data_IF_144865466262
#
_entry.id   IF_144865466262
#
_cell.length_a   1.000
_cell.length_b   1.000
_cell.length_c   1.000
_cell.angle_alpha   90.00
_cell.angle_beta   90.00
_cell.angle_gamma   90.00
#
_symmetry.space_group_name_H-M   'P 1'
#
loop_
_entity.id
_entity.type
_entity.pdbx_description
1 polymer ?
#
# COMPACT_ATOMS: atom_id res chain seq x y z
N UNK A 1 -19.42 1.68 34.81
CA UNK A 1 -17.91 1.47 34.22
C UNK A 1 -17.82 0.50 33.32
N UNK A 2 -18.99 -0.28 32.84
CA UNK A 2 -18.35 -1.64 32.04
C UNK A 2 -18.95 -1.38 30.25
N UNK A 3 -19.78 -0.32 29.97
CA UNK A 3 -20.69 -0.28 28.65
C UNK A 3 -19.13 0.64 27.57
N UNK A 4 -18.72 1.90 28.53
CA UNK A 4 -17.91 2.20 27.79
C UNK A 4 -16.61 1.58 27.49
N UNK A 5 -16.29 0.81 28.42
CA UNK A 5 -15.53 -0.08 28.39
C UNK A 5 -15.02 -0.86 26.89
N UNK A 6 -16.43 -1.50 26.81
CA UNK A 6 -16.96 -2.38 26.38
C UNK A 6 -16.63 -1.76 24.61
N UNK A 7 -17.61 -0.80 24.48
CA UNK A 7 -17.61 0.28 23.39
C UNK A 7 -16.11 0.10 22.75
N UNK A 8 -15.24 0.57 23.57
CA UNK A 8 -13.95 1.20 23.25
C UNK A 8 -13.48 0.01 22.94
N UNK A 9 -13.15 -0.85 23.12
CA UNK A 9 -12.57 -2.30 23.12
C UNK A 9 -13.10 -2.42 21.54
N UNK A 10 -14.75 -2.49 21.41
CA UNK A 10 -14.76 -2.84 19.84
C UNK A 10 -14.62 -1.78 19.16
N UNK A 11 -14.45 -0.51 19.08
CA UNK A 11 -13.81 0.10 18.38
C UNK A 11 -12.43 -0.11 18.13
N UNK A 12 -11.93 -0.04 18.69
CA UNK A 12 -10.58 -0.38 18.80
C UNK A 12 -9.92 -1.65 17.39
N UNK A 13 -10.49 -2.69 18.27
CA UNK A 13 -10.77 -4.21 17.15
C UNK A 13 -11.23 -3.62 15.96
N UNK A 14 -12.37 -2.69 15.72
CA UNK A 14 -12.66 -2.17 14.12
C UNK A 14 -11.44 -1.69 13.48
N UNK A 15 -10.81 -0.22 14.40
CA UNK A 15 -9.60 0.18 13.76
C UNK A 15 -8.28 -1.01 13.85
N UNK A 16 -8.16 -1.85 14.19
CA UNK A 16 -6.78 -2.72 14.03
C UNK A 16 -7.59 -3.72 12.90
N UNK A 17 -8.64 -4.13 12.56
CA UNK A 17 -9.26 -4.63 11.33
C UNK A 17 -8.92 -4.16 10.00
N UNK A 18 -9.19 -2.35 10.31
CA UNK A 18 -8.56 -1.64 8.96
C UNK A 18 -7.58 -1.22 8.53
N UNK A 19 -6.83 -1.19 10.13
CA UNK A 19 -5.30 -1.03 9.43
C UNK A 19 -4.45 -2.45 9.21
N UNK A 20 -4.87 -3.93 9.16
CA UNK A 20 -4.58 -4.92 9.01
C UNK A 20 -4.88 -4.93 7.32
N UNK A 21 -6.12 -4.74 7.11
CA UNK A 21 -6.66 -4.88 5.65
C UNK A 21 -5.78 -3.97 4.72
N UNK A 22 -5.80 -2.66 5.44
CA UNK A 22 -5.14 -1.53 4.81
C UNK A 22 -3.61 -2.05 4.14
N UNK A 23 -2.98 -2.63 5.32
CA UNK A 23 -1.41 -3.24 5.14
C UNK A 23 -1.28 -3.68 4.30
N UNK A 24 -2.31 -4.99 4.06
CA UNK A 24 -2.33 -6.24 3.14
C UNK A 24 -2.37 -5.61 1.62
N UNK A 25 -3.38 -4.86 1.73
CA UNK A 25 -3.96 -4.19 0.68
C UNK A 25 -2.87 -3.11 -0.42
N UNK A 26 -1.87 -2.20 0.38
CA UNK A 26 -1.03 -1.60 -0.45
C UNK A 26 0.09 -2.82 -0.35
N UNK A 27 0.27 -3.70 0.37
CA UNK A 27 1.50 -4.90 0.08
C UNK A 27 1.38 -5.49 -1.33
N UNK A 28 -0.47 -5.86 -1.54
CA UNK A 28 -0.58 -6.26 -2.53
C UNK A 28 -0.66 -5.34 -3.79
N UNK A 29 -1.06 -4.17 -3.62
CA UNK A 29 -1.00 -3.27 -4.99
C UNK A 29 0.33 -3.09 -5.51
N UNK A 30 1.25 -2.96 -4.52
CA UNK A 30 2.33 -2.44 -4.67
C UNK A 30 3.36 -3.28 -5.65
N UNK A 31 3.31 -4.71 -5.04
CA UNK A 31 3.80 -6.13 -5.51
C UNK A 31 2.88 -7.01 -6.88
N UNK A 32 1.80 -6.63 -6.91
CA UNK A 32 1.13 -7.39 -8.26
C UNK A 32 1.27 -6.23 -9.70
N UNK A 33 2.12 -7.23 -10.57
CA UNK A 33 2.15 -6.24 -12.11
C UNK A 33 0.64 -6.14 -12.47
N UNK A 34 0.96 -5.12 -13.81
CA UNK A 34 -0.20 -4.88 -14.75
C UNK A 34 -0.45 -5.76 -15.27
N UNK A 35 0.54 -6.66 -16.10
CA UNK A 35 0.30 -7.62 -16.88
C UNK A 35 -0.37 -9.30 -15.95
N UNK A 36 0.35 -9.34 -14.52
CA UNK A 36 -0.51 -9.92 -13.59
C UNK A 36 -2.11 -9.84 -13.64
N UNK A 37 -2.31 -8.09 -13.78
CA UNK A 37 -3.84 -7.92 -13.29
C UNK A 37 -4.69 -7.94 -14.65
N UNK A 38 -4.17 -8.21 -15.50
CA UNK A 38 -4.71 -8.42 -17.15
C UNK A 38 -5.09 -9.38 -17.47
N UNK A 39 -4.30 -10.67 -16.58
CA UNK A 39 -4.52 -11.76 -17.18
C UNK A 39 -5.68 -12.60 -16.46
N UNK A 40 -6.27 -11.65 -15.36
CA UNK A 40 -7.26 -12.41 -14.70
C UNK A 40 -8.39 -12.19 -15.53
N UNK A 41 -9.50 -13.19 -15.81
CA UNK A 41 -10.75 -13.47 -16.48
C UNK A 41 -11.47 -12.73 -15.56
N UNK A 42 -12.80 -11.67 -15.90
CA UNK A 42 -13.17 -11.02 -15.24
C UNK A 42 -14.44 -12.09 -14.49
N UNK A 43 -14.77 -12.83 -15.09
CA UNK A 43 -16.00 -14.09 -15.27
C UNK A 43 -15.59 -14.73 -13.98
N UNK A 44 -14.01 -15.65 -13.59
CA UNK A 44 -14.15 -16.51 -13.01
C UNK A 44 -13.49 -15.19 -11.24
N UNK A 45 -13.15 -14.60 -11.20
CA UNK A 45 -12.38 -13.22 -10.79
C UNK A 45 -12.98 -12.32 -9.92
N UNK A 46 -13.63 -12.83 -9.28
CA UNK A 46 -14.49 -11.26 -8.69
C UNK A 46 -13.59 -10.17 -8.02
N UNK A 47 -13.36 -8.89 -9.02
CA UNK A 47 -12.31 -7.77 -8.96
C UNK A 47 -11.61 -7.46 -9.69
N UNK A 48 -11.23 -8.65 -10.27
CA UNK A 48 -10.34 -8.36 -11.81
C UNK A 48 -10.67 -6.77 -12.24
N UNK A 49 -11.43 -6.98 -12.37
CA UNK A 49 -11.88 -5.17 -13.15
C UNK A 49 -11.75 -4.58 -12.24
N UNK A 50 -12.14 -4.82 -10.95
CA UNK A 50 -11.48 -3.09 -9.59
C UNK A 50 -9.80 -3.44 -10.06
N UNK A 51 -9.23 -4.48 -10.00
CA UNK A 51 -7.67 -4.44 -9.82
C UNK A 51 -7.40 -3.81 -10.78
N UNK A 52 -7.51 -4.17 -12.80
CA UNK A 52 -7.05 -3.15 -13.35
C UNK A 52 -7.77 -1.54 -13.30
N UNK A 53 -8.65 -1.11 -13.09
CA UNK A 53 -8.94 0.12 -12.88
C UNK A 53 -8.63 0.64 -11.54
N UNK A 54 -7.94 -0.32 -10.45
CA UNK A 54 -6.85 0.33 -9.58
C UNK A 54 -5.53 1.04 -10.13
N UNK A 55 -5.09 -0.31 -10.68
CA UNK A 55 -3.85 -0.07 -10.82
C UNK A 55 -3.41 0.74 -11.89
N UNK A 56 -4.25 1.31 -12.63
CA UNK A 56 -4.35 2.09 -14.06
C UNK A 56 -4.17 4.04 -12.90
N UNK A 57 -4.44 4.19 -12.02
CA UNK A 57 -4.34 5.16 -11.25
C UNK A 57 -3.41 4.57 -9.64
N UNK A 58 -2.44 4.06 -9.67
CA UNK A 58 -2.48 3.69 -8.35
C UNK A 58 -2.07 4.54 -7.35
N UNK A 59 -1.15 6.12 -8.05
CA UNK A 59 -0.84 6.91 -6.78
C UNK A 59 -2.02 7.33 -6.33
N UNK A 60 -3.54 7.63 -6.98
CA UNK A 60 -4.37 8.47 -6.55
C UNK A 60 -5.44 7.51 -5.43
N UNK A 61 -4.85 5.98 -5.98
CA UNK A 61 -6.21 5.14 -5.32
C UNK A 61 -5.70 4.76 -4.29
N UNK A 62 -4.02 4.74 -3.64
CA UNK A 62 -3.37 4.15 -3.02
C UNK A 62 -3.43 5.20 -1.24
N UNK A 63 -3.63 6.68 -1.23
CA UNK A 63 -3.34 7.96 -1.12
C UNK A 63 -4.53 7.52 -0.42
N UNK A 64 -6.33 7.36 -0.50
CA UNK A 64 -7.22 7.46 0.35
C UNK A 64 -6.75 5.92 1.30
N UNK A 65 -6.33 4.85 0.62
CA UNK A 65 -5.81 4.24 1.72
C UNK A 65 -4.86 3.90 2.92
N UNK A 66 -3.92 4.71 2.78
CA UNK A 66 -2.78 4.86 3.14
C UNK A 66 -3.24 6.22 4.44
N UNK A 67 -4.39 6.87 4.07
CA UNK A 67 -4.30 8.12 4.89
C UNK A 67 -5.80 7.46 6.23
N UNK A 68 -6.34 6.20 5.82
CA UNK A 68 -7.24 5.25 6.20
C UNK A 68 -6.51 4.32 7.40
N UNK A 69 -5.46 4.26 7.14
CA UNK A 69 -4.40 2.93 7.36
C UNK A 69 -3.72 4.27 9.01
N UNK A 70 -3.59 5.39 8.64
CA UNK A 70 -3.13 6.39 9.76
C UNK A 70 -4.15 6.94 10.67
N UNK A 71 -5.05 7.08 10.60
CA UNK A 71 -6.31 7.17 10.85
C UNK A 71 -6.94 5.82 11.99
N UNK A 72 -6.66 4.75 11.52
CA UNK A 72 -6.94 3.71 12.10
C UNK A 72 -6.21 3.52 13.45
N UNK A 73 -4.50 3.65 13.20
CA UNK A 73 -3.39 3.46 13.94
C UNK A 73 -3.68 5.00 15.20
N UNK A 74 -3.87 5.86 14.48
CA UNK A 74 -3.91 6.78 15.32
C UNK A 74 -5.26 6.60 16.85
N UNK A 75 -6.58 6.61 16.21
CA UNK A 75 -7.46 6.41 16.66
C UNK A 75 -7.37 4.91 17.61
N UNK A 76 -6.86 3.33 17.56
CA UNK A 76 -6.73 2.48 18.17
C UNK A 76 -5.49 3.03 19.44
N UNK A 77 -4.75 3.84 19.02
CA UNK A 77 -3.84 4.62 19.82
C UNK A 77 -4.16 5.19 21.14
N UNK A 78 -5.67 5.70 20.26
CA UNK A 78 -5.87 6.87 21.35
C UNK A 78 -7.05 6.00 22.03
N UNK A 79 -7.38 4.69 21.79
CA UNK A 79 -8.37 4.45 23.02
C UNK A 79 -7.81 4.03 24.04
N UNK A 80 -6.62 2.96 23.48
CA UNK A 80 -6.32 2.51 24.48
C UNK A 80 -5.48 3.79 25.47
N UNK A 81 -4.64 4.45 25.02
CA UNK A 81 -4.12 5.43 25.97
C UNK A 81 -5.22 5.77 26.58
N UNK A 82 -6.56 6.50 26.29
CA UNK A 82 -7.61 7.63 27.39
C UNK A 82 -8.08 6.36 28.43
N UNK A 83 -8.10 4.92 27.72
CA UNK A 83 -8.68 3.99 28.41
C UNK A 83 -7.73 3.71 29.74
N UNK A 84 -6.55 3.62 29.77
CA UNK A 84 -5.50 4.23 30.50
C UNK A 84 -5.24 5.52 31.49
N UNK A 85 -5.20 6.15 30.81
CA UNK A 85 -5.19 8.03 31.60
C UNK A 85 -5.76 8.10 32.75
N UNK A 86 -7.09 7.39 32.66
CA UNK A 86 -7.96 7.81 34.12
C UNK A 86 -7.22 6.31 35.01
N UNK A 87 -6.36 5.49 35.05
CA UNK A 87 -6.01 4.47 35.42
C UNK A 87 -4.63 5.07 36.73
N UNK A 88 -3.29 5.30 35.65
CA UNK A 88 -2.40 5.00 36.20
C UNK A 88 -1.11 6.16 35.45
N UNK A 89 -1.86 7.66 35.55
CA UNK A 89 -1.09 8.58 35.46
C UNK A 89 -0.11 8.46 34.17
N UNK A 90 0.42 9.43 34.14
CA UNK A 90 1.80 9.67 32.85
C UNK A 90 2.21 8.50 32.48
N UNK A 91 3.22 8.22 33.62
CA UNK A 91 3.99 7.28 33.04
C UNK A 91 3.08 5.72 32.68
N UNK A 92 1.80 5.14 33.29
CA UNK A 92 1.39 4.12 32.49
C UNK A 92 0.40 4.84 30.90
N UNK A 93 0.26 6.17 30.58
CA UNK A 93 0.15 6.85 29.77
C UNK A 93 1.03 6.27 28.23
N UNK A 94 2.62 6.39 28.75
CA UNK A 94 3.48 6.49 27.61
C UNK A 94 3.65 4.70 27.80
N UNK A 95 3.96 4.11 28.66
CA UNK A 95 3.60 2.75 28.49
C UNK A 95 2.47 2.17 27.53
N UNK A 96 1.49 2.70 27.78
CA UNK A 96 0.38 2.25 27.03
C UNK A 96 0.31 2.63 25.64
N UNK A 97 1.31 3.62 25.54
CA UNK A 97 1.38 4.00 23.95
C UNK A 97 2.35 3.12 23.16
N UNK A 98 3.36 3.08 23.71
CA UNK A 98 4.21 2.18 23.23
C UNK A 98 4.09 1.12 23.40
N UNK A 99 3.40 0.16 24.04
CA UNK A 99 3.06 -1.12 24.03
C UNK A 99 1.75 -1.08 22.53
N UNK A 100 0.79 -0.33 22.44
CA UNK A 100 0.00 0.15 21.35
C UNK A 100 0.79 -0.43 19.63
N UNK A 101 1.99 0.89 19.90
CA UNK A 101 2.23 0.97 18.88
C UNK A 101 2.84 -0.35 18.50
N UNK A 102 4.13 -1.08 19.08
CA UNK A 102 4.13 -2.68 19.29
C UNK A 102 3.26 -3.33 18.28
N UNK A 103 2.11 -3.35 19.30
CA UNK A 103 1.21 -4.49 18.44
C UNK A 103 0.53 -3.87 17.37
N UNK A 104 0.35 -3.06 17.46
CA UNK A 104 0.15 -2.36 16.01
C UNK A 104 0.63 -2.91 15.14
N UNK A 105 2.07 -2.52 14.83
CA UNK A 105 3.10 -2.90 13.89
C UNK A 105 3.15 -4.37 13.62
N UNK A 106 2.88 -5.39 14.83
CA UNK A 106 2.68 -6.75 15.12
C UNK A 106 1.39 -7.78 14.14
N UNK A 107 0.41 -6.97 14.32
CA UNK A 107 -1.01 -7.16 14.22
C UNK A 107 -1.41 -6.75 13.01
N UNK A 108 -1.60 -5.83 12.76
CA UNK A 108 -2.03 -4.54 11.95
C UNK A 108 -0.97 -4.10 10.72
N UNK A 109 0.73 -4.21 10.47
CA UNK A 109 1.74 -3.98 9.86
C UNK A 109 2.11 -5.38 9.33
N UNK A 110 2.79 -5.63 10.26
CA UNK A 110 3.92 -7.44 10.33
C UNK A 110 3.22 -8.40 9.66
N UNK A 111 2.05 -9.06 10.11
CA UNK A 111 1.46 -10.13 9.91
C UNK A 111 1.06 -10.36 8.43
N UNK A 112 0.04 -8.73 8.53
CA UNK A 112 -0.32 -8.68 6.74
C UNK A 112 0.02 -8.26 5.89
N UNK A 113 1.11 -8.01 6.14
CA UNK A 113 1.60 -7.47 4.71
C UNK A 113 2.24 -8.73 4.79
N UNK A 114 3.11 -9.78 5.62
CA UNK A 114 3.65 -11.62 5.20
C UNK A 114 2.81 -12.65 4.66
N UNK A 115 1.53 -12.10 5.27
CA UNK A 115 0.17 -12.61 4.41
C UNK A 115 0.11 -12.59 3.40
N UNK A 116 -0.03 -10.64 2.51
CA UNK A 116 -0.37 -10.62 1.47
C UNK A 116 1.00 -10.85 0.41
N UNK A 117 2.25 -10.66 1.08
CA UNK A 117 3.49 -11.37 0.10
C UNK A 117 3.44 -13.02 -0.36
N UNK A 118 2.70 -13.78 0.71
CA UNK A 118 2.65 -14.77 0.67
C UNK A 118 1.37 -15.41 -0.61
N UNK A 119 0.26 -14.40 -0.69
CA UNK A 119 -0.97 -14.73 -1.04
C UNK A 119 -1.31 -13.63 -2.09
N UNK A 120 -0.46 -13.03 -3.17
CA UNK A 120 -0.73 -11.85 -3.56
C UNK A 120 -2.07 -11.81 -4.28
N UNK A 121 -1.96 -12.60 -5.41
CA UNK A 121 -3.13 -12.68 -6.41
C UNK A 121 -4.35 -12.52 -5.47
N UNK A 122 -5.10 -13.52 -4.45
CA UNK A 122 -5.90 -13.36 -3.70
C UNK A 122 -5.65 -11.81 -2.97
N UNK A 123 -4.85 -11.47 -2.25
CA UNK A 123 -4.76 -10.36 -1.90
C UNK A 123 -5.22 -8.90 -2.55
N UNK A 124 -4.26 -9.29 -3.80
CA UNK A 124 -4.82 -8.14 -4.63
C UNK A 124 -6.42 -7.96 -5.57
N UNK A 125 -6.97 -9.08 -5.38
CA UNK A 125 -7.96 -9.16 -6.00
C UNK A 125 -9.39 -8.64 -4.99
N UNK A 126 -9.08 -9.10 -4.04
CA UNK A 126 -10.24 -8.76 -2.90
C UNK A 126 -9.69 -7.20 -2.52
N UNK A 127 -8.19 -6.35 -1.93
CA UNK A 127 -8.14 -5.53 -2.29
C UNK A 127 -8.88 -4.44 -3.15
N UNK A 128 -8.51 -4.72 -4.28
CA UNK A 128 -9.36 -3.90 -5.31
C UNK A 128 -10.80 -3.51 -5.15
N UNK A 129 -11.67 -4.47 -4.60
CA UNK A 129 -12.87 -3.98 -4.27
C UNK A 129 -12.90 -3.05 -2.91
N UNK A 130 -12.33 -3.28 -2.23
CA UNK A 130 -12.33 -2.17 -0.93
C UNK A 130 -11.50 -0.87 -1.26
N UNK A 131 -10.56 -0.77 -2.06
CA UNK A 131 -10.00 0.34 -2.50
C UNK A 131 -10.84 0.83 -3.37
N UNK A 132 -11.33 0.43 -4.50
CA UNK A 132 -12.81 1.10 -5.20
C UNK A 132 -13.88 1.61 -4.58
N UNK A 133 -14.57 0.53 -3.22
CA UNK A 133 -15.65 0.96 -2.53
C UNK A 133 -14.62 2.55 -1.39
N UNK A 134 -13.89 2.55 -1.46
CA UNK A 134 -12.84 3.68 -0.59
C UNK A 134 -13.01 5.00 -1.39
N UNK A 135 -12.79 4.70 -2.17
CA UNK A 135 -12.79 6.00 -3.61
C UNK A 135 -14.12 6.47 -3.68
N UNK A 136 -14.94 5.57 -3.40
CA UNK A 136 -16.38 6.31 -3.42
C UNK A 136 -17.03 6.87 -2.50
N UNK A 137 -16.33 7.31 -1.49
CA UNK A 137 -16.26 8.40 -0.38
C UNK A 137 -15.84 9.20 -0.48
N UNK A 138 -16.74 10.28 -1.54
CA UNK A 138 -15.85 11.67 -1.44
C UNK A 138 -15.03 12.53 -0.97
N UNK A 139 -16.09 12.55 0.76
CA UNK A 139 -15.21 13.38 1.57
C UNK A 139 -13.59 12.89 1.82
N UNK A 140 -13.46 11.72 1.38
CA UNK A 140 -12.26 11.05 2.26
C UNK A 140 -11.08 11.22 0.22
N UNK A 141 -11.47 11.25 -0.57
CA UNK A 141 -11.17 11.33 -1.57
C UNK A 141 -10.61 12.95 -1.91
N UNK A 142 -11.69 14.21 -1.04
CA UNK A 142 -10.96 15.60 -0.75
C UNK A 142 -10.41 15.23 -0.13
N UNK A 143 -10.11 15.15 1.03
CA UNK A 143 -9.26 15.41 2.05
C UNK A 143 -7.45 15.09 1.24
N UNK A 144 -7.72 13.02 0.98
CA UNK A 144 -6.57 12.72 0.86
C UNK A 144 -5.95 13.49 -0.75
N UNK A 145 -6.99 14.01 -1.57
CA UNK A 145 -6.40 15.24 -2.80
C UNK A 145 -5.55 16.37 -1.94
N UNK A 146 -6.72 17.02 -1.13
CA UNK A 146 -5.75 18.01 -0.82
C UNK A 146 -4.56 18.24 0.04
N UNK A 147 -4.27 16.79 0.86
CA UNK A 147 -3.20 16.38 1.53
C UNK A 147 -2.01 16.15 0.71
N UNK A 148 -2.20 15.32 -0.46
CA UNK A 148 -1.55 15.19 -1.23
C UNK A 148 -0.94 16.11 -2.50
N UNK A 149 -1.72 17.49 -2.15
CA UNK A 149 -1.66 18.38 -2.82
C UNK A 149 -0.66 19.19 -2.14
N UNK A 150 -0.25 19.33 -0.66
CA UNK A 150 0.51 19.65 0.24
C UNK A 150 1.05 19.54 0.74
N UNK A 151 1.66 17.84 0.19
CA UNK A 151 2.58 17.46 -0.09
C UNK A 151 3.77 17.79 -1.44
N UNK A 152 2.82 17.72 -2.58
CA UNK A 152 3.46 18.35 -3.87
C UNK A 152 3.96 19.66 -3.61
N UNK A 153 3.47 20.35 -2.89
CA UNK A 153 4.09 21.89 -3.03
C UNK A 153 4.94 22.23 -2.23
N UNK A 154 5.42 21.42 -0.99
CA UNK A 154 6.73 21.32 -0.17
C UNK A 154 7.99 20.47 -0.58
N UNK A 155 7.38 19.75 -1.43
CA UNK A 155 8.14 18.68 -2.69
C UNK A 155 7.51 18.39 -3.92
N UNK A 156 8.47 19.22 -4.56
CA UNK A 156 7.66 19.35 -6.22
C UNK A 156 8.25 18.06 -6.73
N UNK A 157 7.39 17.00 -7.33
CA UNK A 157 8.07 15.94 -7.81
C UNK A 157 8.31 16.03 -9.22
N UNK A 158 9.32 15.57 -10.03
CA UNK A 158 9.66 16.28 -11.26
C UNK A 158 8.56 15.67 -12.03
N UNK A 159 8.08 16.57 -13.07
CA UNK A 159 6.69 17.08 -14.03
C UNK A 159 6.50 16.66 -14.99
N UNK A 160 6.21 15.58 -15.07
CA UNK A 160 6.48 14.16 -16.09
C UNK A 160 6.63 12.73 -15.84
N UNK A 161 5.75 12.14 -16.51
CA UNK A 161 6.39 10.30 -16.38
C UNK A 161 7.35 9.99 -16.23
N UNK A 162 8.09 9.66 -15.34
CA UNK A 162 9.90 9.12 -15.29
C UNK A 162 9.88 8.67 -16.96
N UNK A 163 10.60 9.24 -17.47
CA UNK A 163 11.09 8.89 -18.92
C UNK A 163 12.34 8.74 -18.31
N UNK A 164 12.04 6.92 -18.20
CA UNK A 164 13.27 6.28 -17.81
C UNK A 164 14.40 6.23 -19.14
N UNK A 165 15.38 6.94 -18.76
CA UNK A 165 16.33 6.87 -20.06
C UNK A 165 16.91 5.52 -20.75
N UNK A 166 17.90 5.40 -21.37
CA UNK A 166 18.12 4.27 -22.20
C UNK A 166 19.39 3.94 -20.86
N UNK A 167 20.54 4.45 -20.53
CA UNK A 167 21.07 3.80 -19.65
C UNK A 167 20.48 3.50 -18.59
N UNK A 168 19.19 3.92 -17.73
CA UNK A 168 18.36 3.35 -16.63
C UNK A 168 17.83 2.00 -17.05
N UNK A 169 17.20 1.99 -18.26
CA UNK A 169 16.89 0.52 -18.59
C UNK A 169 18.32 -0.29 -19.03
N UNK A 170 19.03 -0.42 -19.28
CA UNK A 170 20.14 -0.69 -19.16
C UNK A 170 20.74 -1.42 -18.02
N UNK A 171 20.94 -0.27 -17.02
CA UNK A 171 21.36 -0.70 -15.03
C UNK A 171 19.87 -1.60 -14.94
N UNK A 172 18.85 -1.31 -15.14
CA UNK A 172 17.71 -1.94 -14.59
C UNK A 172 17.79 -3.65 -15.24
N UNK A 173 18.01 -3.71 -16.85
CA UNK A 173 18.41 -5.32 -17.20
C UNK A 173 19.67 -5.63 -17.05
N UNK A 174 20.56 -5.05 -16.80
CA UNK A 174 21.94 -5.93 -16.00
C UNK A 174 22.11 -6.08 -14.13
N UNK A 175 21.01 -5.45 -13.60
CA UNK A 175 20.72 -5.92 -12.53
C UNK A 175 19.50 -7.22 -12.37
N UNK A 176 18.31 -6.76 -13.36
CA UNK A 176 18.01 -8.47 -13.69
C UNK A 176 18.63 -9.24 -14.11
N UNK A 177 19.72 -9.57 -14.65
CA UNK A 177 21.02 -10.65 -15.30
C UNK A 177 21.03 -11.34 -13.95
N UNK A 178 22.09 -10.67 -13.15
CA UNK A 178 22.59 -10.42 -11.96
C UNK A 178 22.06 -11.34 -10.90
N UNK A 179 20.20 -11.06 -10.90
CA UNK A 179 19.19 -11.84 -10.17
C UNK A 179 18.82 -12.87 -9.82
N UNK A 180 19.29 -13.75 -11.29
CA UNK A 180 18.68 -14.49 -12.10
C UNK A 180 17.09 -14.48 -12.49
N UNK A 181 16.82 -13.26 -13.05
CA UNK A 181 15.65 -12.87 -13.35
C UNK A 181 15.58 -13.04 -15.06
N UNK A 182 16.21 -13.03 -15.78
CA UNK A 182 17.04 -13.21 -17.08
C UNK A 182 18.02 -13.95 -17.43
N UNK A 183 18.05 -14.43 -18.35
CA UNK A 183 19.78 -15.14 -18.75
C UNK A 183 20.61 -14.36 -19.48
N UNK A 184 21.50 -14.24 -19.54
CA UNK A 184 22.72 -13.63 -20.01
C UNK A 184 22.66 -13.45 -21.37
N UNK A 185 22.28 -14.54 -22.56
CA UNK A 185 21.91 -14.16 -23.37
C UNK A 185 20.62 -13.34 -23.76
N UNK A 186 19.65 -13.08 -23.10
CA UNK A 186 18.79 -12.48 -22.78
C UNK A 186 18.65 -10.80 -22.97
N UNK A 187 20.12 -10.63 -22.08
CA UNK A 187 20.46 -9.72 -21.84
C UNK A 187 21.53 -8.85 -22.49
N UNK A 188 22.42 -9.75 -23.53
CA UNK A 188 22.75 -9.69 -25.00
C UNK A 188 21.92 -9.24 -25.86
N UNK A 189 21.05 -9.41 -26.26
CA UNK A 189 19.54 -9.48 -27.27
C UNK A 189 18.80 -8.22 -27.02
N UNK A 190 18.69 -7.62 -25.64
CA UNK A 190 17.94 -6.37 -25.47
C UNK A 190 19.60 -5.46 -25.48
N UNK A 191 20.95 -5.05 -25.29
CA UNK A 191 21.94 -5.04 -25.22
C UNK A 191 21.91 -4.31 -26.99
N UNK A 192 22.05 -5.32 -27.26
CA UNK A 192 22.11 -5.09 -28.77
C UNK A 192 21.04 -4.46 -29.75
N UNK A 193 19.91 -4.61 -29.40
CA UNK A 193 18.58 -3.78 -30.34
C UNK A 193 18.74 -2.53 -29.74
N UNK A 194 19.48 -2.44 -28.62
CA UNK A 194 19.76 -0.91 -28.34
C UNK A 194 21.12 0.07 -29.53
N UNK A 195 22.11 -1.06 -29.26
CA UNK A 195 22.94 -0.59 -29.79
C UNK A 195 22.73 -0.46 -31.31
N UNK A 196 22.22 -1.08 -31.91
CA UNK A 196 21.43 -1.28 -33.30
C UNK A 196 21.09 -0.24 -33.81
N UNK A 197 19.90 0.49 -32.46
CA UNK A 197 19.54 1.59 -32.75
C UNK A 197 20.52 3.12 -33.04
N UNK A 198 21.49 3.08 -32.48
CA UNK A 198 22.06 3.96 -32.67
C UNK A 198 23.10 3.59 -33.91
N UNK A 199 22.88 3.04 -34.54
CA UNK A 199 23.85 2.41 -35.59
C UNK A 199 23.25 2.44 -37.27
N UNK A 200 21.65 2.96 -36.80
CA UNK A 200 20.81 3.36 -38.35
C UNK A 200 20.50 4.70 -37.94
N UNK A 201 21.65 5.04 -38.94
CA UNK A 201 21.67 6.87 -39.14
C UNK A 201 21.20 6.64 -40.81
#
# INVERSE_FOLDING_TARGET
MSTGLLIGSIVGAVFVVIAAASAAAETAMTRISRARANGFDPEAHPGAAALVEVLGERETTLAPLLLSRVAAHVGAITIVVTLVADRRGTGGIVIAAVCSAAALYIFAEAIPRIWALQHIDRAALRSARILRALLRIAPLRALTRLLTAIGNVILPGPAGASVVSEDELLAMTEAAAAGAGIEEGEKELITSVFALGDTIV
#
